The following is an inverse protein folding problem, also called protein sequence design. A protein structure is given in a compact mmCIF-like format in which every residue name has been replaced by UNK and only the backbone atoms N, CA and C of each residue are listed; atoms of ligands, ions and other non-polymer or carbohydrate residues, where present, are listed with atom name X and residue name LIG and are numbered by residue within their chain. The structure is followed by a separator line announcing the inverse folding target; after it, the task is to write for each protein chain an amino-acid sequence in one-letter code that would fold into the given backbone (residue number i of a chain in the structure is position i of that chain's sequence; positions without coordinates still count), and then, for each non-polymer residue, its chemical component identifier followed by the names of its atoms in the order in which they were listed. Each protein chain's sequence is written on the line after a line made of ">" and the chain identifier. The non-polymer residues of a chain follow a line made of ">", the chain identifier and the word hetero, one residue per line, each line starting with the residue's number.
data_IF_856630748666
#
_entry.id   IF_856630748666
#
_cell.length_a   1.000
_cell.length_b   1.000
_cell.length_c   1.000
_cell.angle_alpha   90.00
_cell.angle_beta   90.00
_cell.angle_gamma   90.00
#
_symmetry.space_group_name_H-M   'P 1'
#
loop_
_entity.id
_entity.type
_entity.pdbx_description
1 polymer ?
#
# COMPACT_ATOMS: atom_id res chain seq x y z
N UNK A 1 4.33 10.86 -8.20
CA UNK A 1 4.19 9.66 -8.42
C UNK A 1 4.28 8.77 -7.39
N UNK A 2 3.69 8.30 -6.39
CA UNK A 2 3.85 7.56 -5.51
C UNK A 2 4.70 6.28 -5.41
N UNK A 3 5.26 5.86 -4.53
CA UNK A 3 6.21 5.06 -4.33
C UNK A 3 5.33 4.02 -3.79
N UNK A 4 4.46 3.33 -4.75
CA UNK A 4 4.52 1.55 -4.59
C UNK A 4 5.58 1.04 -3.86
N UNK A 5 6.01 0.48 -2.88
CA UNK A 5 7.47 -0.72 -2.79
C UNK A 5 7.10 -1.78 -4.19
N UNK A 6 7.74 -1.08 -4.62
CA UNK A 6 7.93 -2.21 -6.05
C UNK A 6 8.79 -3.55 -5.49
N UNK A 7 7.59 -4.78 -6.02
CA UNK A 7 7.75 -5.71 -5.37
C UNK A 7 9.36 -6.45 -5.58
N UNK A 8 9.63 -7.27 -4.48
CA UNK A 8 11.46 -7.78 -3.97
C UNK A 8 11.67 -8.68 -5.32
N UNK A 9 10.19 -9.43 -5.60
CA UNK A 9 10.43 -10.69 -6.51
C UNK A 9 9.82 -10.49 -7.77
N UNK A 10 10.31 -11.08 -8.90
CA UNK A 10 9.06 -11.35 -10.16
C UNK A 10 8.02 -12.16 -10.08
N UNK A 11 7.33 -11.48 -10.21
CA UNK A 11 5.85 -12.63 -9.75
C UNK A 11 5.54 -13.58 -10.43
N UNK A 12 6.28 -13.86 -11.94
CA UNK A 12 6.23 -14.73 -12.71
C UNK A 12 7.58 -15.77 -12.66
N UNK A 13 8.85 -15.44 -12.90
CA UNK A 13 9.70 -16.44 -12.34
C UNK A 13 10.05 -16.63 -11.10
N UNK A 14 9.99 -15.73 -9.85
CA UNK A 14 9.99 -16.09 -8.68
C UNK A 14 11.33 -15.49 -8.36
N UNK A 15 12.23 -14.88 -9.39
CA UNK A 15 13.38 -14.03 -9.53
C UNK A 15 13.26 -13.14 -8.34
N UNK A 16 14.62 -12.81 -7.54
CA UNK A 16 15.08 -11.99 -6.74
C UNK A 16 14.90 -10.49 -7.81
N UNK A 17 14.59 -9.58 -8.18
CA UNK A 17 14.54 -8.30 -8.84
C UNK A 17 15.44 -7.16 -7.80
N UNK A 18 15.34 -7.14 -6.52
CA UNK A 18 15.79 -5.91 -5.88
C UNK A 18 16.57 -6.42 -4.59
N UNK A 19 17.29 -6.00 -4.27
CA UNK A 19 18.03 -5.97 -3.01
C UNK A 19 17.89 -4.76 -1.88
N UNK A 20 16.78 -4.18 -1.80
CA UNK A 20 16.42 -3.18 -1.16
C UNK A 20 15.14 -2.88 -1.07
N UNK A 21 14.75 -2.44 -0.04
CA UNK A 21 13.39 -1.90 0.26
C UNK A 21 13.38 -0.79 1.40
N UNK A 22 13.09 0.69 0.58
CA UNK A 22 13.04 2.00 1.49
C UNK A 22 11.75 1.88 1.99
N UNK A 23 10.81 1.43 2.00
CA UNK A 23 9.49 1.30 2.89
C UNK A 23 9.99 0.38 4.19
N UNK A 24 10.61 -0.69 3.92
CA UNK A 24 11.21 -1.53 5.52
C UNK A 24 12.44 -0.31 5.88
N UNK A 25 13.33 0.10 5.33
CA UNK A 25 14.02 1.04 6.38
C UNK A 25 13.24 1.85 7.23
N UNK A 26 12.28 2.65 6.42
CA UNK A 26 12.11 3.63 7.13
C UNK A 26 10.52 2.33 8.24
N UNK A 27 10.09 1.64 8.07
CA UNK A 27 9.45 1.00 9.34
C UNK A 27 10.55 0.61 10.25
N UNK A 28 11.85 0.30 9.85
CA UNK A 28 12.07 -0.30 10.97
C UNK A 28 13.01 1.04 11.44
N UNK A 29 13.55 1.99 10.73
CA UNK A 29 13.68 2.86 12.08
C UNK A 29 12.92 3.89 12.62
N UNK A 30 11.54 3.55 12.37
CA UNK A 30 10.16 4.21 12.78
C UNK A 30 10.30 3.34 14.29
N UNK A 31 10.87 2.29 14.04
CA UNK A 31 10.33 1.61 15.42
C UNK A 31 11.43 2.14 16.89
N UNK A 32 12.74 2.82 16.64
CA UNK A 32 13.38 3.26 17.33
C UNK A 32 12.77 4.99 17.90
N UNK A 33 12.21 5.52 16.92
CA UNK A 33 11.29 6.54 16.97
C UNK A 33 9.73 6.63 17.74
N UNK A 34 8.93 5.37 17.55
CA UNK A 34 7.71 5.33 18.36
C UNK A 34 7.58 5.16 19.32
N UNK A 35 8.89 5.12 19.96
CA UNK A 35 8.64 4.81 21.76
C UNK A 35 8.81 6.31 21.93
N UNK A 36 9.00 7.36 21.28
CA UNK A 36 8.85 8.77 21.59
C UNK A 36 7.38 9.72 21.09
N UNK A 37 6.70 8.90 19.93
CA UNK A 37 5.12 9.32 19.36
C UNK A 37 4.29 9.19 20.11
N UNK A 38 4.13 7.60 20.36
CA UNK A 38 2.91 7.43 21.14
C UNK A 38 3.16 7.04 23.04
N UNK A 39 3.83 8.00 23.29
CA UNK A 39 4.94 7.91 25.03
C UNK A 39 4.44 7.12 25.86
N UNK A 40 4.87 5.67 25.01
CA UNK A 40 4.23 3.90 25.80
C UNK A 40 5.58 3.59 26.72
N UNK A 41 6.64 3.97 25.40
CA UNK A 41 8.29 3.16 25.93
C UNK A 41 9.14 3.43 27.31
N UNK A 42 9.21 3.03 28.21
CA UNK A 42 9.78 3.57 28.84
C UNK A 42 11.25 3.67 28.48
N UNK A 43 12.36 4.50 29.01
CA UNK A 43 13.27 4.81 28.46
C UNK A 43 14.40 3.40 28.64
N UNK A 44 14.96 2.93 28.08
CA UNK A 44 15.46 2.12 28.13
C UNK A 44 14.84 0.89 27.30
N UNK A 45 13.72 0.84 26.93
CA UNK A 45 12.62 -0.20 26.28
C UNK A 45 12.98 -0.24 24.76
N UNK A 46 13.90 0.85 24.25
CA UNK A 46 13.66 1.00 22.82
C UNK A 46 14.30 0.00 21.96
N UNK A 47 14.40 -0.16 20.49
CA UNK A 47 15.82 -0.94 20.18
C UNK A 47 16.45 -0.19 19.88
N UNK A 48 17.86 -0.66 19.95
CA UNK A 48 18.85 0.22 19.84
C UNK A 48 19.79 -0.23 18.62
N UNK A 49 20.68 0.84 17.77
CA UNK A 49 21.47 0.42 16.57
C UNK A 49 20.66 0.10 15.33
N UNK A 50 19.27 0.00 15.14
CA UNK A 50 18.47 -0.25 14.13
C UNK A 50 19.26 0.78 12.96
N UNK A 51 19.50 0.49 12.17
CA UNK A 51 19.75 0.63 10.77
C UNK A 51 18.97 1.27 9.43
N UNK A 52 18.15 0.07 9.34
CA UNK A 52 17.15 0.08 8.35
C UNK A 52 17.12 -0.69 7.88
N UNK A 53 16.70 -1.55 6.67
CA UNK A 53 16.97 -2.75 5.73
C UNK A 53 18.44 -2.46 5.56
N UNK A 54 18.76 -3.94 5.44
CA UNK A 54 20.66 -4.50 5.05
C UNK A 54 20.30 -5.19 3.79
N UNK A 55 21.87 -5.12 3.12
CA UNK A 55 21.62 -6.27 1.57
C UNK A 55 22.04 -7.35 2.05
N UNK A 56 22.27 -8.34 3.46
CA UNK A 56 22.36 -9.03 4.08
C UNK A 56 21.07 -10.00 3.98
N UNK A 57 19.79 -9.07 4.13
CA UNK A 57 18.13 -9.74 3.82
C UNK A 57 18.28 -10.41 2.00
N UNK A 58 18.71 -10.04 1.42
CA UNK A 58 18.80 -10.40 0.19
C UNK A 58 19.61 -11.27 -0.35
N UNK A 59 20.87 -11.79 0.35
CA UNK A 59 21.97 -12.42 0.05
C UNK A 59 21.41 -14.05 -0.25
N UNK A 60 21.31 -14.49 -1.77
CA UNK A 60 20.91 -15.72 -1.21
C UNK A 60 19.33 -16.36 -1.52
N UNK A 61 18.93 -15.33 -1.31
CA UNK A 61 16.80 -15.29 -0.95
C UNK A 61 16.87 -15.99 -2.53
N UNK A 62 15.89 -17.19 -2.20
CA UNK A 62 15.17 -17.75 -2.83
C UNK A 62 13.83 -17.04 -2.60
N UNK A 63 12.76 -17.46 -3.81
CA UNK A 63 11.02 -16.92 -3.74
C UNK A 63 10.43 -18.14 -2.40
N UNK A 64 11.18 -16.91 -1.46
CA UNK A 64 10.77 -17.76 -0.26
C UNK A 64 10.28 -16.28 1.08
N UNK A 65 8.86 -16.04 0.86
CA UNK A 65 8.69 -15.21 1.85
C UNK A 65 8.86 -15.38 3.31
N UNK A 66 8.74 -16.59 4.04
CA UNK A 66 8.80 -16.72 5.39
C UNK A 66 10.42 -17.09 5.64
N UNK A 67 11.20 -17.45 4.98
CA UNK A 67 12.84 -16.90 5.23
C UNK A 67 13.00 -15.22 5.02
N UNK A 68 12.67 -14.82 4.28
CA UNK A 68 12.54 -13.04 3.90
C UNK A 68 11.97 -12.38 5.20
N UNK A 69 10.56 -13.05 5.82
CA UNK A 69 10.66 -12.29 6.62
C UNK A 69 11.02 -12.94 8.29
N UNK A 70 11.94 -13.99 8.14
CA UNK A 70 12.62 -14.29 9.43
C UNK A 70 13.91 -13.93 9.29
N UNK A 71 14.77 -13.27 8.23
CA UNK A 71 15.72 -12.59 8.10
C UNK A 71 15.56 -11.00 8.73
N UNK A 72 14.37 -10.76 8.37
CA UNK A 72 13.72 -9.29 8.88
C UNK A 72 13.90 -8.80 10.25
N UNK A 73 13.03 -10.26 11.20
CA UNK A 73 12.78 -10.73 12.33
C UNK A 73 14.33 -10.64 13.37
N UNK A 74 15.02 -11.03 12.52
CA UNK A 74 16.57 -11.18 12.98
C UNK A 74 16.99 -9.93 13.35
N UNK A 75 16.86 -9.30 12.25
CA UNK A 75 17.82 -7.96 11.65
C UNK A 75 16.67 -7.26 13.10
N UNK A 76 15.74 -7.14 13.12
CA UNK A 76 15.10 -5.96 13.90
C UNK A 76 15.26 -6.32 15.71
N UNK A 77 15.21 -7.99 15.49
CA UNK A 77 15.90 -8.31 17.11
C UNK A 77 16.96 -8.19 17.74
N UNK A 78 17.82 -8.45 16.62
CA UNK A 78 19.30 -7.88 17.13
C UNK A 78 19.30 -6.57 17.44
N UNK A 79 19.03 -5.66 17.03
CA UNK A 79 18.53 -4.20 17.55
C UNK A 79 17.82 -4.46 19.33
N UNK A 80 17.16 -5.00 19.41
CA UNK A 80 16.60 -5.41 21.17
C UNK A 80 17.70 -5.68 21.87
N UNK A 81 17.30 -4.87 23.29
CA UNK A 81 18.42 -5.52 24.20
C UNK A 81 17.85 -7.03 24.72
N UNK A 82 18.81 -7.48 25.15
CA UNK A 82 18.38 -9.09 25.48
C UNK A 82 17.95 -8.83 27.02
N UNK A 83 17.83 -7.91 28.23
CA UNK A 83 17.61 -7.83 29.46
C UNK A 83 16.11 -7.10 29.35
N UNK A 84 15.69 -6.93 28.22
CA UNK A 84 14.54 -6.27 27.49
C UNK A 84 13.41 -7.17 27.01
N UNK A 85 14.11 -7.89 25.97
CA UNK A 85 13.48 -8.84 25.55
C UNK A 85 14.59 -10.34 25.09
N UNK A 86 14.76 -11.42 25.80
CA UNK A 86 15.35 -12.37 24.94
C UNK A 86 14.95 -12.83 23.49
N UNK A 87 16.42 -12.97 22.92
CA UNK A 87 16.07 -13.37 21.77
C UNK A 87 15.45 -14.10 21.40
N UNK A 88 15.08 -15.87 22.11
CA UNK A 88 14.21 -16.14 22.00
C UNK A 88 12.52 -16.30 21.92
N UNK A 89 12.34 -15.36 22.40
CA UNK A 89 10.87 -14.34 22.55
C UNK A 89 10.65 -13.28 21.84
N UNK A 90 11.66 -12.70 20.91
CA UNK A 90 11.34 -11.47 20.15
C UNK A 90 10.57 -11.94 19.01
N UNK A 91 9.55 -11.55 18.66
CA UNK A 91 9.07 -11.85 17.85
C UNK A 91 8.58 -10.84 16.72
N UNK A 92 8.55 -10.78 15.38
CA UNK A 92 7.34 -9.04 15.03
C UNK A 92 6.48 -9.23 14.30
N UNK A 93 5.00 -8.99 13.94
CA UNK A 93 4.32 -8.84 13.40
C UNK A 93 4.27 -8.01 11.95
N UNK A 94 4.01 -9.10 10.71
CA UNK A 94 3.99 -8.49 9.36
C UNK A 94 2.61 -8.40 8.79
N UNK A 95 1.87 -8.06 7.92
CA UNK A 95 1.06 -7.74 6.98
C UNK A 95 1.38 -7.77 5.86
N UNK A 96 1.10 -9.37 5.16
CA UNK A 96 1.20 -9.46 4.52
C UNK A 96 -0.39 -9.50 3.26
N UNK A 97 0.00 -8.33 2.02
CA UNK A 97 -1.10 -8.08 1.12
C UNK A 97 -1.10 -8.83 -0.06
N UNK A 98 -1.88 -9.05 -0.66
CA UNK A 98 -1.61 -9.45 -2.25
C UNK A 98 -0.81 -8.51 -3.04
N UNK A 99 -1.18 -7.09 -2.83
CA UNK A 99 -0.08 -6.28 -3.28
C UNK A 99 1.68 -6.44 -3.38
N UNK A 100 2.19 -7.31 -2.71
CA UNK A 100 3.16 -8.51 -2.55
C UNK A 100 3.82 -8.85 -4.04
N UNK A 101 2.83 -9.19 -4.20
CA UNK A 101 2.16 -10.63 -5.59
C UNK A 101 1.81 -9.57 -7.18
N UNK A 102 1.70 -8.26 -6.78
CA UNK A 102 0.89 -7.46 -7.87
C UNK A 102 -0.74 -7.96 -8.07
N UNK A 103 -1.18 -8.30 -6.68
CA UNK A 103 -2.18 -8.53 -6.36
C UNK A 103 -3.23 -7.24 -6.75
N UNK A 104 -4.38 -7.05 -6.99
CA UNK A 104 -5.40 -5.74 -6.82
C UNK A 104 -7.13 -6.42 -6.52
N UNK A 105 -6.89 -5.92 -4.81
CA UNK A 105 -8.10 -5.87 -4.39
C UNK A 105 -8.50 -4.17 -3.86
N UNK A 106 -8.67 -3.67 -5.08
CA UNK A 106 -9.20 -2.36 -5.05
C UNK A 106 -11.24 -2.88 -4.92
N UNK A 107 -11.39 -2.01 -4.13
CA UNK A 107 -13.22 -2.76 -4.06
C UNK A 107 -13.81 -1.86 -5.05
N UNK A 108 -15.01 -2.88 -5.44
CA UNK A 108 -15.93 -1.76 -6.55
C UNK A 108 -16.76 -0.84 -5.73
N UNK A 109 -16.79 -0.04 -5.91
CA UNK A 109 -17.76 1.59 -5.41
C UNK A 109 -18.75 1.44 -5.60
N UNK A 110 -19.15 1.33 -7.20
CA UNK A 110 -19.88 1.36 -7.69
C UNK A 110 -20.92 0.31 -8.28
N UNK A 111 -21.84 0.22 -9.01
CA UNK A 111 -22.31 -0.94 -9.89
C UNK A 111 -22.08 -1.04 -11.32
N UNK A 112 -22.15 0.13 -11.62
CA UNK A 112 -22.06 1.04 -12.47
C UNK A 112 -19.70 1.13 -13.70
N UNK A 113 -19.31 0.65 -12.21
CA UNK A 113 -17.60 0.75 -12.74
C UNK A 113 -17.53 -0.94 -12.20
N UNK A 114 -17.76 -2.01 -12.95
CA UNK A 114 -17.38 -3.68 -12.59
C UNK A 114 -16.01 -3.43 -12.43
N UNK A 115 -14.89 -4.32 -12.31
CA UNK A 115 -13.66 -4.84 -12.19
C UNK A 115 -13.76 -5.07 -13.62
N UNK A 116 -12.71 -4.50 -14.52
CA UNK A 116 -12.31 -4.90 -15.68
C UNK A 116 -11.86 -6.14 -16.14
N UNK A 117 -12.03 -6.37 -17.28
CA UNK A 117 -11.04 -8.07 -17.50
C UNK A 117 -9.40 -7.87 -17.44
N UNK A 118 -8.67 -6.94 -17.78
CA UNK A 118 -6.89 -6.80 -17.00
C UNK A 118 -7.09 -7.17 -15.48
N UNK A 119 -7.79 -6.61 -14.59
CA UNK A 119 -7.55 -6.77 -12.89
C UNK A 119 -8.20 -7.72 -12.98
N UNK A 120 -9.23 -8.36 -13.83
CA UNK A 120 -9.57 -10.17 -13.63
C UNK A 120 -8.52 -11.01 -13.91
N UNK A 121 -8.27 -10.67 -15.50
CA UNK A 121 -6.54 -11.51 -15.50
C UNK A 121 -5.56 -11.43 -14.77
N UNK A 122 -5.29 -10.30 -14.15
CA UNK A 122 -4.10 -10.14 -13.60
C UNK A 122 -4.20 -10.72 -12.04
N UNK A 123 -5.40 -10.42 -11.24
CA UNK A 123 -5.68 -11.14 -10.45
C UNK A 123 -5.55 -12.62 -10.61
N UNK A 124 -5.94 -13.17 -11.40
CA UNK A 124 -6.11 -14.54 -11.75
C UNK A 124 -4.45 -15.47 -12.08
N UNK A 125 -3.59 -14.67 -12.39
CA UNK A 125 -2.13 -14.87 -12.62
C UNK A 125 -1.43 -14.94 -11.43
N UNK A 126 -1.62 -13.89 -10.28
CA UNK A 126 -1.28 -13.54 -9.13
C UNK A 126 -1.64 -14.30 -8.42
N UNK A 127 -2.54 -15.00 -8.29
CA UNK A 127 -3.07 -16.20 -7.63
C UNK A 127 -1.96 -17.56 -7.29
N UNK A 128 -1.14 -17.50 -8.48
CA UNK A 128 -0.25 -18.64 -8.41
C UNK A 128 1.03 -18.16 -7.50
N UNK A 129 1.41 -17.05 -7.94
CA UNK A 129 2.25 -16.39 -6.66
C UNK A 129 2.37 -16.45 -5.41
N UNK A 130 0.67 -15.80 -5.39
CA UNK A 130 0.42 -15.89 -3.99
C UNK A 130 -0.26 -17.02 -3.17
N UNK A 131 -0.44 -18.31 -3.62
CA UNK A 131 -0.35 -19.57 -3.33
C UNK A 131 0.92 -19.99 -3.00
N UNK A 132 1.97 -19.77 -3.79
CA UNK A 132 3.44 -20.08 -3.31
C UNK A 132 3.87 -19.55 -2.03
N UNK A 133 4.04 -17.76 -1.86
CA UNK A 133 3.99 -17.36 -1.00
C UNK A 133 3.18 -17.85 0.54
N UNK A 134 2.13 -18.21 0.58
CA UNK A 134 1.66 -18.56 1.37
C UNK A 134 2.04 -20.02 1.83
N UNK A 135 2.30 -20.73 0.86
CA UNK A 135 3.00 -21.89 1.02
C UNK A 135 4.00 -21.86 1.96
N UNK A 136 4.88 -21.36 1.72
CA UNK A 136 6.20 -21.26 2.04
C UNK A 136 6.13 -21.02 3.50
N UNK A 137 5.21 -19.51 4.12
CA UNK A 137 5.02 -19.49 5.17
C UNK A 137 4.31 -20.84 5.98
N UNK A 138 3.58 -21.56 5.37
CA UNK A 138 2.70 -22.24 6.20
C UNK A 138 3.98 -23.55 6.42
N UNK A 139 5.06 -23.50 5.70
CA UNK A 139 5.76 -24.98 5.83
C UNK A 139 6.96 -24.66 6.81
N UNK A 140 6.98 -23.27 6.86
CA UNK A 140 8.31 -22.72 7.71
C UNK A 140 8.51 -22.59 9.29
N UNK A 141 9.44 -23.01 9.91
CA UNK A 141 8.80 -23.45 11.30
C UNK A 141 8.88 -22.21 12.66
N UNK A 142 9.12 -21.10 11.96
CA UNK A 142 9.66 -19.63 12.45
C UNK A 142 8.77 -18.73 12.10
N UNK A 143 7.40 -18.65 11.50
CA UNK A 143 6.28 -17.84 10.91
C UNK A 143 5.60 -19.00 11.34
N UNK A 144 4.22 -17.93 12.41
CA UNK A 144 2.94 -18.52 12.33
C UNK A 144 2.33 -17.49 11.76
N UNK A 145 0.94 -17.68 10.92
CA UNK A 145 0.59 -16.86 10.38
C UNK A 145 -1.10 -17.06 10.73
N UNK A 146 -2.04 -15.78 10.86
CA UNK A 146 -3.30 -15.86 11.06
C UNK A 146 -4.03 -15.15 10.25
N UNK A 147 -5.44 -15.09 9.51
CA UNK A 147 -6.07 -14.91 8.54
C UNK A 147 -7.27 -14.57 9.39
N UNK A 148 -6.75 -12.54 8.73
CA UNK A 148 -7.72 -11.35 9.43
C UNK A 148 -9.11 -11.70 8.54
N UNK A 149 -10.16 -12.03 8.92
CA UNK A 149 -11.37 -12.03 8.00
C UNK A 149 -12.38 -10.75 8.56
N UNK A 150 -13.02 -10.13 8.30
CA UNK A 150 -13.97 -8.99 8.17
C UNK A 150 -15.25 -8.88 7.43
N UNK A 151 -16.01 -8.39 7.73
CA UNK A 151 -17.45 -8.26 6.97
C UNK A 151 -16.61 -7.26 5.91
N UNK A 152 -16.90 -7.65 4.42
CA UNK A 152 -16.46 -6.61 3.73
C UNK A 152 -17.45 -5.51 3.02
N UNK A 153 -18.35 -5.42 3.46
CA UNK A 153 -19.30 -4.37 3.30
C UNK A 153 -18.48 -3.33 4.34
N UNK A 154 -18.69 -3.47 5.75
CA UNK A 154 -18.50 -2.56 6.75
C UNK A 154 -16.88 -2.29 6.68
N UNK A 155 -15.81 -3.19 5.80
CA UNK A 155 -14.62 -2.69 5.72
C UNK A 155 -14.30 -2.20 4.68
N UNK A 156 -15.28 -2.24 3.13
CA UNK A 156 -14.66 -1.59 1.95
C UNK A 156 -15.66 -0.16 2.03
N UNK A 157 -16.68 0.05 2.97
CA UNK A 157 -17.38 0.90 3.68
C UNK A 157 -16.13 1.93 3.81
N UNK A 158 -15.76 1.65 5.13
CA UNK A 158 -14.79 2.46 5.94
C UNK A 158 -13.30 2.41 5.68
N UNK A 159 -12.88 1.86 4.34
CA UNK A 159 -12.10 2.52 3.68
C UNK A 159 -12.07 3.60 2.72
N UNK A 160 -13.36 3.44 2.20
CA UNK A 160 -14.13 4.61 1.51
C UNK A 160 -14.18 6.12 2.09
N UNK A 161 -14.71 5.78 3.17
CA UNK A 161 -14.76 7.00 4.12
C UNK A 161 -13.11 7.40 4.65
N UNK A 162 -12.67 6.94 4.59
CA UNK A 162 -11.42 7.24 5.00
C UNK A 162 -10.62 7.87 4.20
N UNK A 163 -10.18 6.70 2.76
CA UNK A 163 -9.03 7.25 2.12
C UNK A 163 -9.59 7.79 0.84
N UNK A 164 -10.56 7.24 0.28
CA UNK A 164 -11.19 7.99 -1.23
C UNK A 164 -11.51 9.35 -1.25
N UNK A 165 -11.32 9.83 -2.58
CA UNK A 165 -10.93 11.69 -2.74
C UNK A 165 -12.58 11.66 -2.52
N UNK A 166 -12.43 13.42 -1.68
CA UNK A 166 -13.91 13.90 -1.54
C UNK A 166 -14.86 13.99 -2.57
N UNK A 167 -15.91 14.04 -2.25
CA UNK A 167 -16.94 13.46 -3.84
C UNK A 167 -17.10 12.48 -4.53
N UNK A 168 -16.13 11.16 -4.14
CA UNK A 168 -16.03 9.82 -4.73
C UNK A 168 -17.49 9.36 -3.88
N UNK A 169 -17.90 8.32 -4.30
CA UNK A 169 -19.83 7.94 -4.39
C UNK A 169 -19.42 6.17 -3.81
N UNK A 170 -20.12 5.81 -2.99
CA UNK A 170 -20.30 4.07 -2.98
C UNK A 170 -21.44 3.60 -2.08
N UNK A 171 -21.73 2.80 -3.15
CA UNK A 171 -23.18 2.10 -3.22
C UNK A 171 -23.36 1.07 -2.40
N UNK A 172 -24.07 0.54 -1.65
CA UNK A 172 -24.41 -0.01 -0.32
C UNK A 172 -24.50 -1.66 -0.49
N UNK A 173 -25.95 -1.53 -1.63
CA UNK A 173 -26.31 -2.38 -2.43
C UNK A 173 -25.43 -3.10 -3.60
N UNK A 174 -24.06 -2.92 -3.83
CA UNK A 174 -23.26 -3.68 -4.53
C UNK A 174 -22.89 -4.95 -3.66
N UNK A 175 -23.22 -6.26 -4.34
CA UNK A 175 -22.48 -7.65 -3.52
C UNK A 175 -21.33 -7.22 -3.19
N UNK A 176 -20.53 -7.14 -1.52
CA UNK A 176 -19.69 -7.42 -1.75
C UNK A 176 -18.84 -8.69 -0.62
N UNK A 177 -18.64 -9.56 -1.61
CA UNK A 177 -18.03 -10.90 -1.07
C UNK A 177 -16.58 -11.20 -0.48
N UNK A 178 -16.16 -11.85 0.09
CA UNK A 178 -14.72 -12.26 0.65
C UNK A 178 -14.00 -12.32 -0.84
N UNK A 179 -13.06 -11.57 -0.81
CA UNK A 179 -12.07 -11.40 -2.31
C UNK A 179 -11.22 -13.30 -2.03
N UNK A 180 -10.90 -13.32 -3.57
CA UNK A 180 -10.54 -14.54 -3.60
C UNK A 180 -9.02 -14.78 -3.06
N UNK A 181 -8.08 -14.05 -2.69
CA UNK A 181 -6.99 -14.17 -2.13
C UNK A 181 -7.10 -13.85 -0.71
N UNK A 182 -8.33 -13.37 0.23
CA UNK A 182 -8.65 -13.66 1.73
C UNK A 182 -9.32 -15.18 1.78
N UNK A 183 -10.06 -16.35 0.52
CA UNK A 183 -10.56 -16.96 0.84
C UNK A 183 -9.13 -18.49 0.59
N UNK A 184 -8.71 -18.04 -0.22
CA UNK A 184 -7.66 -18.74 -0.53
C UNK A 184 -6.52 -18.54 0.61
N UNK A 185 -6.42 -18.08 1.30
CA UNK A 185 -5.54 -17.66 2.44
C UNK A 185 -5.50 -18.29 3.60
N UNK A 186 -7.33 -18.93 3.77
CA UNK A 186 -7.71 -19.46 4.61
C UNK A 186 -7.17 -21.24 4.48
N UNK A 187 -6.48 -21.57 3.26
CA UNK A 187 -6.11 -23.00 3.41
C UNK A 187 -4.93 -22.91 3.93
N UNK A 188 -3.96 -22.08 3.82
CA UNK A 188 -2.69 -21.67 4.53
C UNK A 188 -2.12 -21.53 5.97
N UNK A 189 -3.01 -20.55 6.66
CA UNK A 189 -2.87 -20.04 7.98
C UNK A 189 -3.09 -20.97 8.88
N UNK A 190 -2.21 -20.33 9.97
CA UNK A 190 -2.65 -21.80 11.66
C UNK A 190 -4.25 -20.94 11.87
N UNK A 191 -4.37 -19.89 12.27
CA UNK A 191 -6.10 -19.28 12.67
C UNK A 191 -6.86 -18.65 11.84
N UNK A 192 -7.91 -18.86 11.81
CA UNK A 192 -8.61 -17.88 11.76
C UNK A 192 -9.40 -16.47 12.70
N UNK A 193 -9.22 -15.97 12.39
CA UNK A 193 -9.98 -14.47 13.12
C UNK A 193 -10.98 -13.86 12.33
N UNK A 194 -12.17 -13.47 12.70
CA UNK A 194 -12.80 -12.69 12.72
C UNK A 194 -13.22 -11.68 13.63
N UNK A 195 -12.48 -10.41 12.76
CA UNK A 195 -12.11 -9.40 13.68
C UNK A 195 -13.01 -8.98 14.29
N UNK A 196 -14.69 -8.70 13.86
CA UNK A 196 -15.67 -8.26 14.91
C UNK A 196 -15.81 -9.21 16.03
N UNK A 197 -15.25 -10.30 16.16
CA UNK A 197 -15.45 -11.40 17.66
C UNK A 197 -14.37 -10.36 18.78
N UNK A 198 -13.19 -10.27 17.53
CA UNK A 198 -12.25 -9.31 18.56
C UNK A 198 -13.01 -8.52 19.95
N UNK A 199 -14.06 -7.54 18.68
CA UNK A 199 -14.16 -6.19 19.18
C UNK A 199 -15.54 -6.01 20.07
N UNK A 200 -15.79 -7.33 20.57
CA UNK A 200 -16.92 -7.94 21.28
C UNK A 200 -16.36 -7.74 22.55
N UNK A 201 -16.00 -6.48 23.04
CA UNK A 201 -15.80 -6.22 24.65
C UNK A 201 -14.72 -6.96 25.28
N UNK A 202 -14.42 -6.87 26.06
CA UNK A 202 -12.98 -6.87 26.83
C UNK A 202 -12.41 -8.88 26.82
N UNK A 203 -13.81 -9.33 26.59
CA UNK A 203 -13.87 -10.92 26.30
C UNK A 203 -13.24 -11.53 25.13
N UNK A 204 -13.63 -10.31 24.05
CA UNK A 204 -13.62 -10.72 22.98
C UNK A 204 -12.04 -10.52 22.59
N UNK A 205 -11.72 -9.35 23.17
CA UNK A 205 -10.42 -8.62 22.97
C UNK A 205 -9.26 -9.44 23.37
N UNK A 206 -9.59 -10.06 24.65
CA UNK A 206 -8.61 -11.05 25.42
C UNK A 206 -8.61 -12.28 24.71
N UNK A 207 -9.65 -12.99 24.29
CA UNK A 207 -9.21 -14.12 23.74
C UNK A 207 -8.45 -14.06 22.16
N UNK A 208 -8.68 -12.94 21.66
CA UNK A 208 -8.36 -12.81 20.27
C UNK A 208 -6.85 -12.37 20.24
N UNK A 209 -6.01 -11.64 21.74
CA UNK A 209 -5.23 -11.52 21.82
C UNK A 209 -4.18 -12.70 22.24
N UNK A 210 -4.89 -13.51 23.02
CA UNK A 210 -4.76 -14.57 23.76
C UNK A 210 -3.75 -15.45 22.37
N UNK A 211 -4.60 -16.00 21.63
CA UNK A 211 -4.94 -16.72 20.95
C UNK A 211 -3.54 -16.53 19.76
N UNK A 212 -3.35 -15.25 19.71
CA UNK A 212 -2.40 -14.48 18.60
C UNK A 212 -1.39 -14.92 19.16
N UNK A 213 -1.17 -14.68 20.61
CA UNK A 213 0.47 -14.81 21.20
C UNK A 213 0.66 -16.23 21.45
N UNK A 214 -0.10 -16.99 21.61
CA UNK A 214 0.12 -18.26 21.48
C UNK A 214 0.55 -18.96 20.47
N UNK A 215 0.57 -18.65 19.03
CA UNK A 215 0.93 -19.25 17.97
C UNK A 215 2.10 -18.93 17.32
N UNK A 216 3.20 -17.69 18.54
CA UNK A 216 4.29 -17.82 18.98
C UNK A 216 4.98 -18.16 19.73
N UNK A 217 4.31 -19.20 20.88
CA UNK A 217 4.82 -19.32 22.28
C UNK A 217 4.84 -18.54 23.21
N UNK A 218 4.07 -17.23 22.95
CA UNK A 218 4.13 -16.49 23.81
C UNK A 218 2.65 -16.40 24.67
N UNK A 219 2.87 -15.14 26.01
CA UNK A 219 2.03 -15.57 26.84
C UNK A 219 0.93 -13.88 26.93
N UNK A 220 0.07 -13.99 27.52
CA UNK A 220 -0.57 -12.56 27.50
C UNK A 220 0.40 -11.49 28.62
N UNK A 221 1.07 -12.74 29.64
CA UNK A 221 2.01 -12.07 31.24
C UNK A 221 3.05 -11.25 29.83
N UNK A 222 3.71 -10.33 29.98
CA UNK A 222 3.25 -9.44 31.36
C UNK A 222 2.84 -9.04 31.60
N UNK A 223 1.55 -8.65 29.87
CA UNK A 223 1.37 -7.28 29.69
C UNK A 223 -0.09 -7.10 30.36
N UNK A 224 -0.72 -8.09 31.00
CA UNK A 224 -2.08 -8.61 32.23
C UNK A 224 -3.08 -8.04 30.99
N UNK A 225 -3.89 -7.06 31.81
CA UNK A 225 -5.14 -6.61 30.77
C UNK A 225 -5.31 -5.38 30.09
N UNK A 226 -3.49 -4.88 30.31
CA UNK A 226 -3.64 -3.65 28.87
C UNK A 226 -3.72 -4.13 27.79
N UNK A 227 -3.40 -5.22 27.36
CA UNK A 227 -3.71 -5.26 25.76
C UNK A 227 -5.35 -5.50 25.14
N UNK A 228 -5.78 -6.19 26.28
CA UNK A 228 -7.13 -6.63 26.32
C UNK A 228 -8.21 -5.19 26.35
N UNK A 229 -7.66 -4.52 27.08
CA UNK A 229 -8.27 -2.31 27.52
C UNK A 229 -7.93 -1.75 25.95
N UNK A 230 -6.91 -1.88 25.70
CA UNK A 230 -6.35 -1.49 24.27
C UNK A 230 -7.35 -1.84 23.19
N UNK A 231 -7.61 -2.98 22.94
CA UNK A 231 -8.35 -3.92 22.01
C UNK A 231 -9.66 -3.44 22.06
N UNK A 232 -10.49 -3.78 23.37
CA UNK A 232 -11.60 -3.66 23.68
C UNK A 232 -12.16 -1.97 23.75
N UNK A 233 -11.69 -1.10 23.35
CA UNK A 233 -11.76 0.26 22.68
C UNK A 233 -11.52 0.60 21.58
N UNK A 234 -12.34 0.88 20.80
CA UNK A 234 -12.23 1.50 19.10
C UNK A 234 -11.81 2.84 19.04
N UNK A 235 -10.81 2.71 18.14
CA UNK A 235 -9.90 3.81 17.80
C UNK A 235 -10.98 5.25 17.59
N UNK A 236 -12.34 5.00 17.30
CA UNK A 236 -13.31 5.97 17.37
C UNK A 236 -13.51 6.80 18.62
N UNK A 237 -13.01 6.14 19.82
CA UNK A 237 -13.21 6.85 21.00
C UNK A 237 -12.10 7.77 21.26
N UNK A 238 -12.18 8.88 21.18
CA UNK A 238 -10.78 9.79 21.22
C UNK A 238 -10.27 9.75 22.74
N UNK A 239 -10.98 9.41 23.63
CA UNK A 239 -10.67 9.44 25.08
C UNK A 239 -10.80 7.60 25.62
N UNK A 240 -9.73 7.09 26.15
CA UNK A 240 -10.24 6.23 26.75
C UNK A 240 -9.42 5.96 28.22
N UNK A 241 -10.02 4.96 29.22
CA UNK A 241 -9.42 5.55 30.26
C UNK A 241 -8.85 3.57 30.98
N UNK A 242 -7.44 3.82 31.19
CA UNK A 242 -6.93 2.96 31.93
C UNK A 242 -7.23 2.25 33.10
N UNK A 243 -7.08 0.62 33.10
CA UNK A 243 -7.31 0.25 34.12
C UNK A 243 -6.66 0.81 35.64
N UNK A 244 -5.32 1.63 35.76
CA UNK A 244 -5.38 2.56 36.34
C UNK A 244 -6.19 4.18 36.60
N UNK A 245 -6.99 4.73 36.01
CA UNK A 245 -7.91 5.98 35.63
C UNK A 245 -7.23 6.40 35.23
N UNK A 246 -5.94 6.20 34.56
CA UNK A 246 -5.41 7.34 33.93
C UNK A 246 -6.30 7.62 32.08
N UNK A 247 -6.61 8.96 32.22
CA UNK A 247 -6.93 9.23 30.67
C UNK A 247 -6.35 9.09 29.82
N UNK A 248 -6.32 8.40 28.63
CA UNK A 248 -5.85 8.52 26.88
C UNK A 248 -6.67 9.33 26.33
N UNK A 249 -6.20 10.37 25.54
CA UNK A 249 -6.18 11.25 24.00
C UNK A 249 -6.16 10.27 23.19
N UNK A 250 -6.67 10.13 22.25
CA UNK A 250 -6.43 9.42 20.33
C UNK A 250 -6.29 10.79 19.88
N UNK A 251 -5.03 10.99 19.01
CA UNK A 251 -5.36 11.86 18.07
C UNK A 251 -6.62 11.87 17.27
N UNK A 252 -7.56 12.46 17.37
CA UNK A 252 -8.91 12.32 16.74
C UNK A 252 -9.06 12.49 15.43
N UNK A 253 -7.92 12.14 14.06
CA UNK A 253 -8.01 12.04 12.86
C UNK A 253 -9.03 10.70 12.55
N UNK A 254 -9.68 10.00 12.85
CA UNK A 254 -10.72 9.18 12.39
C UNK A 254 -12.03 9.59 13.57
N UNK A 255 -12.66 9.62 13.53
CA UNK A 255 -14.33 10.02 13.67
C UNK A 255 -15.05 8.87 12.82
N UNK A 256 -16.11 8.46 13.49
CA UNK A 256 -16.80 7.28 12.45
C UNK A 256 -18.01 8.46 11.66
N UNK A 257 -17.99 7.79 10.74
CA UNK A 257 -18.65 8.32 9.67
C UNK A 257 -20.36 8.25 9.97
N UNK A 258 -21.23 9.71 9.91
CA UNK A 258 -22.36 9.67 10.89
C UNK A 258 -23.28 8.67 9.93
N UNK A 259 -23.56 7.74 8.88
CA UNK A 259 -23.90 6.87 8.37
C UNK A 259 -23.06 5.74 7.98
N UNK A 260 -23.74 4.57 7.40
CA UNK A 260 -23.21 3.45 6.63
C UNK A 260 -24.09 2.66 6.54
N UNK A 261 -23.26 1.87 5.02
CA UNK A 261 -24.24 0.46 4.68
C UNK A 261 -25.11 -0.15 5.83
N UNK A 262 -24.63 -0.43 6.78
CA UNK A 262 -25.68 -0.78 8.05
C UNK A 262 -26.93 -0.43 8.35
N UNK A 263 -26.82 1.23 8.46
CA UNK A 263 -27.50 2.43 8.77
C UNK A 263 -28.82 2.47 7.27
N UNK A 264 -28.16 2.00 6.23
CA UNK A 264 -29.43 2.50 5.11
C UNK A 264 -28.63 1.26 3.94
N UNK A 265 -29.02 -0.10 3.84
CA UNK A 265 -28.58 -1.23 3.12
C UNK A 265 -28.20 -0.66 1.23
N UNK A 266 -29.13 0.52 1.02
CA UNK A 266 -29.60 0.56 -0.09
C UNK A 266 -28.82 2.03 -0.83
N UNK A 267 -28.59 2.71 0.22
CA UNK A 267 -27.76 4.28 -0.08
C UNK A 267 -26.76 4.06 -0.80
N UNK A 268 -26.64 5.33 -1.90
CA UNK A 268 -25.42 5.87 -2.35
C UNK A 268 -24.78 6.83 -1.24
N UNK A 269 -23.85 6.55 -0.77
CA UNK A 269 -23.06 7.37 -0.18
C UNK A 269 -21.96 8.07 -0.57
N UNK A 270 -21.96 9.76 -0.11
CA UNK A 270 -20.75 10.19 -1.17
C UNK A 270 -19.52 10.95 0.28
N UNK A 271 -18.49 10.58 -0.28
CA UNK A 271 -17.32 11.06 0.77
C UNK A 271 -17.51 13.31 1.32
N UNK A 272 -17.53 13.65 1.80
CA UNK A 272 -17.56 15.04 2.50
C UNK A 272 -16.03 15.51 3.05
N UNK A 273 -15.87 16.87 2.36
CA UNK A 273 -14.29 17.10 2.96
C UNK A 273 -14.09 16.98 4.52
N UNK A 274 -14.90 16.95 5.10
CA UNK A 274 -14.68 17.02 6.97
C UNK A 274 -14.48 15.35 7.76
N UNK A 275 -14.60 14.29 6.30
CA UNK A 275 -14.37 13.28 6.74
C UNK A 275 -15.78 12.77 7.56
N UNK A 276 -16.69 12.94 6.80
CA UNK A 276 -18.35 12.63 6.84
C UNK A 276 -18.74 12.13 5.38
N UNK A 277 -19.50 11.72 5.80
CA UNK A 277 -20.84 10.89 4.12
C UNK A 277 -21.86 11.71 4.12
N UNK A 278 -22.39 11.82 3.13
CA UNK A 278 -23.79 12.24 2.67
C UNK A 278 -24.40 11.19 2.08
N UNK A 279 -25.57 11.04 2.47
CA UNK A 279 -26.32 10.22 1.14
C UNK A 279 -26.90 11.09 0.13
N UNK A 280 -26.71 10.46 -0.97
CA UNK A 280 -27.39 10.56 -2.41
C UNK A 280 -28.29 10.44 -2.71
N UNK A 281 -29.65 10.88 -3.25
CA UNK A 281 -30.63 10.03 -4.12
C UNK A 281 -30.10 9.84 -5.20
N UNK A 282 -30.85 8.72 -5.68
CA UNK A 282 -30.09 7.48 -6.95
C UNK A 282 -29.71 8.33 -8.27
N UNK A 283 -28.59 7.75 -7.97
CA UNK A 283 -27.82 8.10 -9.55
C UNK A 283 -27.83 9.32 -9.78
N UNK A 284 -27.29 10.42 -9.67
CA UNK A 284 -27.11 11.95 -10.28
C UNK A 284 -27.52 11.13 -12.30
N UNK A 285 -28.42 11.82 -12.72
CA UNK A 285 -28.22 11.36 -14.27
C UNK A 285 -27.74 11.33 -15.15
N UNK A 286 -26.16 12.33 -14.55
CA UNK A 286 -25.32 12.00 -15.19
C UNK A 286 -24.35 10.98 -15.43
N UNK A 287 -24.45 10.10 -14.34
CA UNK A 287 -24.04 8.70 -14.33
C UNK A 287 -24.88 7.62 -14.87
N UNK A 288 -26.05 8.42 -15.06
CA UNK A 288 -26.87 7.27 -15.84
C UNK A 288 -26.77 7.44 -17.19
N UNK A 289 -26.09 8.94 -17.87
CA UNK A 289 -25.71 8.98 -19.51
C UNK A 289 -24.18 8.75 -19.73
N UNK A 290 -23.56 8.49 -18.42
CA UNK A 290 -22.01 7.98 -18.35
C UNK A 290 -22.18 6.72 -18.61
N UNK A 291 -23.07 5.78 -18.28
CA UNK A 291 -23.88 4.31 -18.23
C UNK A 291 -23.78 4.30 -19.44
N UNK A 292 -24.91 4.74 -20.47
CA UNK A 292 -25.03 4.76 -21.32
C UNK A 292 -23.88 5.23 -22.57
N UNK A 293 -22.98 5.63 -22.35
CA UNK A 293 -21.79 6.21 -23.15
C UNK A 293 -20.39 5.22 -23.14
N UNK A 294 -20.58 4.33 -21.90
CA UNK A 294 -19.72 3.29 -21.45
C UNK A 294 -19.87 2.15 -22.40
N UNK A 295 -21.19 1.57 -22.29
CA UNK A 295 -22.04 0.55 -23.05
C UNK A 295 -22.09 0.56 -24.11
N UNK A 296 -21.35 2.40 -25.19
CA UNK A 296 -21.46 2.35 -26.50
C UNK A 296 -20.32 2.29 -27.04
N UNK A 297 -18.96 1.97 -26.44
CA UNK A 297 -17.95 2.00 -26.88
C UNK A 297 -17.47 0.80 -27.32
N UNK A 298 -16.99 0.75 -28.80
CA UNK A 298 -16.56 -0.90 -29.41
C UNK A 298 -15.28 -1.12 -28.41
N UNK A 299 -15.12 -2.49 -28.10
CA UNK A 299 -14.66 -3.35 -27.54
C UNK A 299 -13.06 -3.29 -27.65
N UNK A 300 -12.69 -2.71 -29.09
CA UNK A 300 -10.86 -2.58 -29.75
C UNK A 300 -10.40 -0.94 -28.88
N UNK A 301 -11.72 -0.27 -28.15
CA UNK A 301 -11.33 1.44 -27.92
C UNK A 301 -11.12 0.96 -26.07
N UNK A 302 -10.88 0.31 -25.47
CA UNK A 302 -11.27 -0.25 -24.04
C UNK A 302 -10.06 -0.55 -23.38
N UNK A 303 -8.63 -0.86 -24.73
CA UNK A 303 -7.11 -1.01 -24.52
C UNK A 303 -6.15 0.28 -24.19
N UNK A 304 -7.10 1.57 -24.21
CA UNK A 304 -5.75 2.59 -24.36
C UNK A 304 -6.24 4.01 -23.07
N UNK A 305 -7.34 2.79 -21.98
CA UNK A 305 -7.87 3.88 -21.25
C UNK A 305 -6.62 3.82 -19.46
N UNK A 306 -5.31 3.79 -19.64
CA UNK A 306 -4.31 3.62 -18.97
C UNK A 306 -3.35 4.32 -18.93
N UNK A 307 -4.18 5.28 -17.52
CA UNK A 307 -3.04 6.47 -16.67
C UNK A 307 -3.84 7.49 -16.12
N UNK A 308 -4.83 7.06 -15.12
CA UNK A 308 -5.51 8.03 -14.73
C UNK A 308 -5.86 7.34 -13.07
N UNK A 309 -6.56 6.34 -12.95
CA UNK A 309 -6.80 5.99 -11.45
C UNK A 309 -5.48 5.30 -10.96
N UNK A 310 -4.19 5.43 -11.36
CA UNK A 310 -3.17 4.71 -10.47
C UNK A 310 -2.47 5.38 -8.86
N UNK A 311 -3.80 6.04 -8.71
CA UNK A 311 -3.30 7.35 -7.49
C UNK A 311 -4.35 7.17 -6.61
N UNK A 312 -4.08 5.94 -5.64
CA UNK A 312 -4.86 5.95 -4.39
C UNK A 312 -3.38 5.46 -3.44
N UNK A 313 -2.95 6.21 -3.31
CA UNK A 313 -1.82 6.39 -2.26
C UNK A 313 -2.41 5.74 -0.71
N UNK A 314 -2.24 5.37 0.16
CA UNK A 314 -2.02 5.06 1.65
C UNK A 314 -0.52 5.40 2.31
N UNK A 315 -0.21 6.88 2.93
CA UNK A 315 0.58 7.24 3.67
C UNK A 315 1.42 8.55 2.90
N UNK A 316 0.60 9.52 3.19
CA UNK A 316 1.26 10.73 3.45
C UNK A 316 0.86 12.00 4.61
N UNK A 317 0.85 12.19 5.94
CA UNK A 317 0.60 13.17 6.69
C UNK A 317 1.96 13.38 7.32
N UNK A 318 2.04 14.51 6.47
CA UNK A 318 3.21 15.75 7.44
C UNK A 318 3.64 16.64 6.52
N UNK A 319 3.34 17.84 6.27
CA UNK A 319 3.59 18.94 5.73
C UNK A 319 4.84 19.13 6.93
N UNK A 320 5.50 19.81 5.78
CA UNK A 320 6.79 20.97 6.63
C UNK A 320 7.78 21.55 5.31
N UNK A 321 7.90 22.28 4.10
CA UNK A 321 8.44 22.42 3.11
C UNK A 321 9.62 23.37 4.25
N UNK A 322 11.32 22.78 3.35
CA UNK A 322 12.16 23.55 3.24
C UNK A 322 12.78 23.81 1.68
N UNK A 323 12.58 25.33 1.61
CA UNK A 323 13.44 25.04 0.01
C UNK A 323 14.82 25.38 0.31
N UNK A 324 15.39 25.00 -1.21
CA UNK A 324 16.92 24.80 -1.43
C UNK A 324 17.77 24.15 -1.97
N UNK A 325 17.67 24.34 -3.17
CA UNK A 325 18.29 24.33 -4.74
C UNK A 325 20.40 24.63 -4.37
N UNK A 326 20.56 23.52 -4.06
CA UNK A 326 22.55 24.06 -4.15
C UNK A 326 23.00 23.05 -5.00
N UNK A 327 23.72 23.14 -6.40
CA UNK A 327 24.40 22.14 -7.11
C UNK A 327 25.62 21.85 -6.14
N UNK A 328 26.41 20.66 -6.79
CA UNK A 328 27.53 20.85 -7.29
C UNK A 328 27.99 19.53 -7.02
N UNK A 329 29.14 19.27 -8.43
CA UNK A 329 30.02 18.27 -8.43
C UNK A 329 30.53 16.83 -9.09
N UNK A 330 30.92 17.12 -10.63
CA UNK A 330 31.28 16.00 -11.23
C UNK A 330 32.54 16.04 -10.67
N UNK A 331 33.27 15.12 -10.47
CA UNK A 331 34.67 14.31 -10.55
C UNK A 331 34.86 13.12 -10.20
N UNK A 332 35.54 12.37 -10.82
CA UNK A 332 36.39 11.57 -10.64
C UNK A 332 36.30 9.80 -11.54
N UNK A 333 36.56 10.22 -12.87
CA UNK A 333 37.52 8.68 -13.33
C UNK A 333 39.07 9.58 -13.51
N UNK A 334 39.83 8.87 -12.79
CA UNK A 334 41.38 8.67 -13.29
C UNK A 334 42.20 7.64 -12.42
N UNK A 335 42.85 6.67 -13.02
CA UNK A 335 43.27 6.23 -12.15
C UNK A 335 43.64 4.83 -11.81
N UNK A 336 43.58 3.73 -12.54
CA UNK A 336 44.36 2.63 -12.51
C UNK A 336 44.93 1.77 -13.31
N UNK A 337 46.59 2.43 -13.81
CA UNK A 337 47.15 1.59 -14.95
C UNK A 337 48.79 1.65 -14.46
N UNK A 338 49.04 1.02 -13.88
CA UNK A 338 51.04 0.61 -13.66
C UNK A 338 50.82 -0.63 -13.20
N UNK A 339 51.96 -1.77 -14.37
CA UNK A 339 52.67 -2.61 -13.84
C UNK A 339 51.92 -4.13 -13.78
N UNK A 340 52.31 -5.20 -15.01
CA UNK A 340 52.97 -6.18 -15.22
C UNK A 340 53.03 -6.53 -16.49
N UNK A 341 54.23 -6.93 -16.99
CA UNK A 341 54.43 -7.67 -18.29
C UNK A 341 54.26 -9.35 -17.70
N UNK A 342 53.65 -10.45 -18.33
CA UNK A 342 53.99 -11.42 -18.66
C UNK A 342 52.65 -12.07 -19.32
N UNK A 343 53.08 -12.51 -20.61
CA UNK A 343 51.96 -13.64 -21.04
C UNK A 343 51.29 -13.05 -22.12
N UNK A 344 51.59 -12.95 -22.81
CA UNK A 344 50.61 -12.49 -24.40
C UNK A 344 50.21 -12.94 -25.48
N UNK A 345 49.88 -13.93 -25.03
CA UNK A 345 48.54 -14.98 -25.71
C UNK A 345 47.71 -15.25 -25.32
N UNK A 346 47.18 -15.30 -23.71
CA UNK A 346 46.35 -15.15 -22.88
C UNK A 346 45.08 -14.04 -22.23
N UNK A 347 45.95 -12.78 -22.88
CA UNK A 347 45.82 -11.66 -21.97
C UNK A 347 44.59 -11.17 -23.62
N UNK A 348 45.05 -10.98 -24.70
CA UNK A 348 44.35 -10.63 -25.89
C UNK A 348 42.77 -11.55 -26.44
N UNK A 349 42.47 -12.81 -25.71
CA UNK A 349 41.44 -13.14 -25.47
C UNK A 349 40.71 -12.58 -24.53
N UNK A 350 41.26 -12.73 -23.32
CA UNK A 350 40.19 -11.51 -22.42
C UNK A 350 40.24 -10.48 -22.57
N UNK A 351 41.00 -9.17 -23.37
CA UNK A 351 40.95 -7.95 -23.78
C UNK A 351 39.50 -8.30 -25.06
N UNK A 352 39.57 -9.09 -25.69
CA UNK A 352 38.39 -9.24 -26.83
C UNK A 352 36.80 -9.60 -26.06
N UNK A 353 37.38 -10.29 -25.48
CA UNK A 353 35.68 -10.93 -24.47
C UNK A 353 35.41 -9.85 -24.00
N UNK A 354 36.10 -9.32 -22.96
CA UNK A 354 35.58 -7.79 -22.50
C UNK A 354 35.51 -6.38 -23.15
N UNK A 355 36.13 -6.56 -24.45
CA UNK A 355 35.13 -5.70 -25.38
C UNK A 355 34.06 -5.51 -26.14
N UNK A 356 33.97 -6.91 -26.06
CA UNK A 356 32.46 -7.11 -26.82
C UNK A 356 31.25 -6.94 -25.90
N UNK A 357 31.64 -7.62 -24.35
CA UNK A 357 30.84 -6.88 -22.94
C UNK A 357 30.39 -5.56 -22.95
N UNK A 358 31.37 -5.06 -23.00
CA UNK A 358 31.28 -3.51 -23.30
C UNK A 358 30.85 -2.76 -24.46
N UNK A 359 30.64 -3.56 -25.69
CA UNK A 359 29.94 -2.96 -26.62
C UNK A 359 28.47 -3.65 -26.69
N UNK A 360 28.51 -4.31 -26.24
CA UNK A 360 26.61 -4.62 -26.28
C UNK A 360 26.08 -3.70 -24.54
N UNK A 361 26.93 -3.36 -23.28
CA UNK A 361 26.23 -2.70 -22.60
C UNK A 361 26.18 -1.40 -23.04
N UNK A 362 27.10 -0.96 -24.01
CA UNK A 362 27.23 0.65 -24.48
C UNK A 362 25.45 0.57 -25.71
N UNK A 363 25.24 -0.74 -26.65
CA UNK A 363 24.55 -0.98 -27.17
C UNK A 363 23.14 -0.95 -26.39
N UNK A 364 23.06 -1.23 -25.18
CA UNK A 364 21.84 -1.67 -24.50
C UNK A 364 21.82 0.53 -23.80
N UNK A 365 22.75 0.94 -22.97
CA UNK A 365 22.36 2.20 -23.02
C UNK A 365 21.99 3.02 -23.87
N UNK A 366 22.19 3.19 -25.27
CA UNK A 366 21.93 3.42 -26.53
C UNK A 366 20.25 3.41 -26.72
N UNK A 367 19.98 1.90 -26.75
CA UNK A 367 18.44 1.55 -26.52
C UNK A 367 17.56 2.66 -25.79
N UNK A 368 18.28 2.02 -24.09
CA UNK A 368 17.65 3.00 -23.23
C UNK A 368 17.29 4.07 -23.32
N UNK A 369 18.58 5.40 -23.92
CA UNK A 369 18.34 6.54 -24.42
C UNK A 369 17.49 6.85 -25.47
N UNK A 370 17.41 5.73 -26.15
CA UNK A 370 16.38 6.20 -27.27
C UNK A 370 14.86 5.82 -26.71
N UNK A 371 14.56 5.15 -25.80
CA UNK A 371 13.77 4.95 -25.05
C UNK A 371 13.18 6.07 -24.48
N UNK A 372 14.25 6.61 -23.55
CA UNK A 372 13.87 7.79 -22.95
C UNK A 372 13.49 8.88 -24.09
N UNK A 373 14.00 9.04 -24.56
CA UNK A 373 13.60 10.41 -25.68
C UNK A 373 12.53 9.95 -26.21
N UNK A 374 11.69 8.92 -26.73
CA UNK A 374 10.62 8.56 -26.78
C UNK A 374 9.66 9.25 -25.93
N UNK A 375 10.15 8.49 -24.95
CA UNK A 375 9.21 8.99 -23.62
C UNK A 375 8.70 10.29 -23.02
N UNK A 376 9.61 11.21 -23.37
CA UNK A 376 9.70 12.73 -22.88
C UNK A 376 8.72 13.14 -24.19
N UNK A 377 8.95 12.87 -25.48
CA UNK A 377 8.37 13.33 -26.60
C UNK A 377 6.87 12.77 -26.69
N UNK A 378 6.40 11.64 -25.75
CA UNK A 378 5.04 11.31 -25.44
C UNK A 378 4.54 11.96 -24.53
N UNK A 379 5.18 12.53 -22.85
CA UNK A 379 5.02 13.02 -22.08
C UNK A 379 4.77 14.86 -22.58
N UNK A 380 5.50 15.20 -23.58
CA UNK A 380 4.94 16.82 -24.24
C UNK A 380 3.83 16.65 -24.96
N UNK A 381 3.77 15.49 -25.47
CA UNK A 381 2.60 15.70 -26.23
C UNK A 381 1.19 15.46 -25.68
N UNK A 382 1.39 14.53 -24.35
CA UNK A 382 0.13 14.38 -23.16
C UNK A 382 0.08 15.72 -22.83
N UNK A 383 0.69 16.73 -22.30
CA UNK A 383 1.26 18.10 -21.61
C UNK A 383 0.51 18.98 -22.82
N UNK A 384 0.69 18.55 -23.80
CA UNK A 384 -0.49 20.14 -24.94
C UNK A 384 -1.79 19.34 -24.95
N UNK A 385 -2.04 17.92 -25.25
CA UNK A 385 -3.42 17.64 -24.93
C UNK A 385 -3.98 17.71 -23.65
N UNK A 386 -3.55 17.78 -22.67
CA UNK A 386 -4.07 18.68 -21.39
C UNK A 386 -4.48 19.90 -21.25
N UNK A 387 -3.32 20.93 -21.77
CA UNK A 387 -3.46 22.39 -21.80
C UNK A 387 -5.01 22.86 -23.03
N UNK A 388 -4.75 21.74 -24.26
CA UNK A 388 -6.03 22.07 -24.96
C UNK A 388 -7.32 21.87 -24.34
N UNK A 389 -7.56 20.82 -23.55
CA UNK A 389 -8.89 20.37 -22.48
C UNK A 389 -9.12 21.48 -21.47
N UNK A 390 -8.08 21.98 -20.90
CA UNK A 390 -8.32 22.79 -19.88
C UNK A 390 -8.95 24.20 -20.51
N UNK A 391 -8.43 24.80 -21.60
CA UNK A 391 -9.05 25.76 -22.33
C UNK A 391 -10.33 25.43 -23.01
N UNK A 392 -10.97 24.30 -23.35
CA UNK A 392 -11.75 24.21 -24.11
C UNK A 392 -12.71 24.13 -22.54
N UNK A 393 -12.41 23.64 -21.48
CA UNK A 393 -13.06 23.43 -20.42
C UNK A 393 -13.51 24.73 -19.72
N UNK A 394 -12.28 25.92 -19.43
CA UNK A 394 -12.71 27.45 -19.47
C UNK A 394 -13.49 27.83 -19.97
N UNK A 395 -13.48 27.62 -21.13
CA UNK A 395 -14.59 28.33 -22.34
C UNK A 395 -15.90 28.12 -22.38
N UNK A 396 -16.16 26.44 -22.15
CA UNK A 396 -17.44 25.80 -21.86
C UNK A 396 -17.98 26.73 -20.10
N UNK A 397 -17.37 26.76 -19.47
CA UNK A 397 -17.70 27.41 -18.17
C UNK A 397 -17.55 28.72 -18.06
N UNK A 398 -17.73 29.45 -19.09
CA UNK A 398 -17.65 30.74 -19.59
C UNK A 398 -18.51 31.20 -19.66
N UNK A 399 -19.71 30.26 -21.22
CA UNK A 399 -20.67 29.99 -21.78
C UNK A 399 -21.68 29.55 -20.76
N UNK A 400 -21.74 28.61 -19.77
CA UNK A 400 -22.75 28.14 -18.96
C UNK A 400 -23.02 29.43 -18.25
N UNK A 401 -21.57 30.04 -17.63
CA UNK A 401 -22.49 31.04 -16.47
C UNK A 401 -22.90 32.80 -16.86
N UNK A 402 -22.68 32.49 -18.53
CA UNK A 402 -23.35 33.57 -19.10
C UNK A 402 -24.48 33.15 -19.23
N UNK A 403 -25.35 31.79 -19.51
CA UNK A 403 -26.65 31.53 -19.72
C UNK A 403 -26.86 31.73 -18.19
N UNK A 404 -26.47 31.91 -17.29
CA UNK A 404 -27.08 31.49 -16.21
C UNK A 404 -27.43 33.00 -15.80
N UNK A 405 -26.47 34.01 -15.62
CA UNK A 405 -26.51 35.28 -15.78
C UNK A 405 -27.51 35.67 -16.15
N UNK A 406 -28.05 35.32 -17.67
CA UNK A 406 -29.13 35.57 -18.25
C UNK A 406 -30.15 34.98 -18.21
N UNK A 407 -30.27 33.58 -17.53
CA UNK A 407 -31.51 33.55 -16.82
C UNK A 407 -32.01 33.61 -15.07
N UNK A 408 -31.15 34.28 -14.49
CA UNK A 408 -31.25 34.98 -13.36
C UNK A 408 -31.56 36.37 -14.03
N UNK A 409 -31.30 37.02 -14.54
CA UNK A 409 -31.86 38.52 -15.39
C UNK A 409 -33.12 38.57 -15.71
N UNK A 410 -33.24 37.38 -16.61
CA UNK A 410 -34.99 37.23 -17.23
C UNK A 410 -35.79 36.94 -15.94
N UNK A 411 -35.56 36.44 -14.80
CA UNK A 411 -36.48 36.23 -13.59
C UNK A 411 -36.66 37.40 -12.92
N UNK A 412 -36.06 38.19 -12.74
CA UNK A 412 -35.60 39.56 -11.91
C UNK A 412 -36.80 40.82 -13.01
N UNK A 413 -36.94 40.60 -14.07
CA UNK A 413 -37.90 41.27 -14.69
C UNK A 413 -39.61 40.82 -15.03
N UNK A 414 -39.57 39.69 -14.81
CA UNK A 414 -40.99 39.27 -14.81
C UNK A 414 -41.39 38.76 -13.31
#
# INVERSE_FOLDING_TARGET
>A
MSSFAKAIFDSDTGTLIRNSNPVLTEKILALSAQGAKHGTKKPGFQPVGLTGDSPSLYEGLEYDFAEYFSRVRDLVCAGVPENICPPSDCTITLKLFPQFVNGNTAGQLLSAKPPTKCMNDRNAKTMLSWNAALESIKQHPKVAALTLTRDEESRQFSVFHRFAPVNTQFECSVPRPSYEFATGSTHYTDVQVAIEDCWKGAEGAATCLSDALQLVGLSTEPMGDRGTALMAHSDLETTWTDANGVKHDTDSTHVAASASCATDPEAIFKRLANNDVERVDAMDEHARLERERFAAMPDELSDWGIGFWETLDVDDVDHHAVTGFGVSGTDAIDHVFDELDSDDAGQTKLLDLQLVDLHAELEEQKRHMASVASATKLMEKRREASEKRRIAYAEKRRIAQGIIAEFMAAKKVA
#
